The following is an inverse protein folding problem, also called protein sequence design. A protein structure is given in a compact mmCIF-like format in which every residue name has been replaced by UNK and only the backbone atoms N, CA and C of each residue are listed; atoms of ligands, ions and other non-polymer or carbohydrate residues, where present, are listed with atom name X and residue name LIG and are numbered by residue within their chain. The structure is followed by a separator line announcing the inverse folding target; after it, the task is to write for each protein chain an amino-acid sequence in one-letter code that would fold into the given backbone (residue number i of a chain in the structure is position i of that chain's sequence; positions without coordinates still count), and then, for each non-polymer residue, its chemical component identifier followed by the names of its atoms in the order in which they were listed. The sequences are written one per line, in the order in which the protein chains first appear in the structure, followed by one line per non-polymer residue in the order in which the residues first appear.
data_IF_929435554797
#
_entry.id   IF_929435554797
#
_cell.length_a   1.000
_cell.length_b   1.000
_cell.length_c   1.000
_cell.angle_alpha   90.00
_cell.angle_beta   90.00
_cell.angle_gamma   90.00
#
_symmetry.space_group_name_H-M   'P 1'
#
loop_
_entity.id
_entity.type
_entity.pdbx_description
1 polymer ?
#
# COMPACT_ATOMS: atom_id res chain seq x y z
N UNK A 1 8.53 -9.35 53.22
CA UNK A 1 8.77 -9.98 52.06
C UNK A 1 7.90 -11.07 51.97
N UNK A 2 6.99 -10.95 50.99
CA UNK A 2 5.57 -11.47 50.78
C UNK A 2 5.50 -11.57 49.62
N UNK A 3 5.84 -12.72 48.94
CA UNK A 3 6.33 -13.36 47.52
C UNK A 3 4.73 -13.53 46.92
N UNK A 4 4.16 -13.22 46.09
CA UNK A 4 3.36 -13.17 45.10
C UNK A 4 3.59 -14.11 43.55
N UNK A 5 3.24 -15.46 43.70
CA UNK A 5 3.11 -16.27 42.71
C UNK A 5 1.63 -15.66 42.52
N UNK A 6 1.06 -15.92 41.36
CA UNK A 6 1.44 -16.13 39.95
C UNK A 6 -0.12 -17.17 39.24
N UNK A 7 -0.33 -16.01 38.34
CA UNK A 7 -1.66 -16.99 37.17
C UNK A 7 -1.03 -16.31 35.75
N UNK A 8 -0.51 -16.86 35.49
CA UNK A 8 -0.14 -16.99 33.81
C UNK A 8 -1.53 -17.61 33.12
N UNK A 9 -2.67 -16.89 32.78
CA UNK A 9 -3.76 -17.65 32.05
C UNK A 9 -3.41 -17.69 30.53
N UNK A 10 -2.60 -18.84 29.81
CA UNK A 10 -2.24 -19.09 28.97
C UNK A 10 -3.74 -19.37 27.99
N UNK A 11 -4.33 -18.48 27.75
CA UNK A 11 -5.49 -18.42 26.58
C UNK A 11 -4.71 -19.60 25.09
N UNK A 12 -5.01 -20.49 25.13
CA UNK A 12 -5.03 -21.23 23.69
C UNK A 12 -5.79 -20.22 22.90
N UNK A 13 -5.56 -19.77 21.49
CA UNK A 13 -6.02 -19.71 20.50
C UNK A 13 -6.31 -20.70 19.91
N UNK A 14 -7.85 -21.08 19.63
CA UNK A 14 -7.93 -21.75 18.32
C UNK A 14 -7.81 -21.00 17.45
N UNK A 15 -6.63 -21.36 16.25
CA UNK A 15 -6.26 -21.33 15.10
C UNK A 15 -7.61 -21.90 14.61
N UNK A 16 -9.05 -21.41 13.71
CA UNK A 16 -9.59 -21.45 12.93
C UNK A 16 -8.86 -21.06 11.73
N UNK A 17 -7.97 -22.35 11.09
CA UNK A 17 -7.70 -21.77 9.42
C UNK A 17 -8.39 -21.65 9.05
N UNK A 18 -8.54 -20.38 8.13
CA UNK A 18 -8.95 -20.53 6.61
C UNK A 18 -7.78 -20.96 5.82
N UNK A 19 -8.52 -22.57 5.07
CA UNK A 19 -7.56 -23.22 4.12
C UNK A 19 -7.77 -22.17 2.91
N UNK A 20 -6.69 -21.93 2.47
CA UNK A 20 -6.52 -21.42 0.66
C UNK A 20 -7.02 -22.66 -0.16
N UNK A 21 -8.33 -22.95 -0.27
CA UNK A 21 -8.42 -24.09 -1.36
C UNK A 21 -7.63 -23.17 -2.51
N UNK A 22 -6.41 -24.01 -2.87
CA UNK A 22 -6.29 -23.76 -4.58
C UNK A 22 -6.98 -24.45 -5.25
N UNK A 23 -7.30 -23.67 -6.23
CA UNK A 23 -8.03 -24.03 -7.63
C UNK A 23 -7.08 -23.91 -8.64
N UNK A 24 -6.49 -25.73 -8.49
CA UNK A 24 -6.06 -26.22 -10.09
C UNK A 24 -7.11 -26.57 -11.00
N UNK A 25 -7.35 -25.82 -11.68
CA UNK A 25 -8.56 -26.26 -13.01
C UNK A 25 -7.45 -26.75 -13.96
N UNK A 26 -7.09 -28.03 -14.36
CA UNK A 26 -5.93 -28.60 -15.30
C UNK A 26 -7.02 -28.66 -16.42
N UNK A 27 -7.28 -28.37 -17.61
CA UNK A 27 -6.98 -29.26 -19.15
C UNK A 27 -7.86 -28.05 -20.14
N UNK A 28 -7.70 -28.27 -21.26
CA UNK A 28 -7.05 -28.97 -22.01
C UNK A 28 -6.74 -28.05 -24.03
N UNK A 29 -5.60 -28.07 -24.72
CA UNK A 29 -6.00 -28.91 -25.80
C UNK A 29 -6.17 -27.90 -26.84
N UNK A 30 -4.97 -27.77 -27.46
CA UNK A 30 -4.64 -26.98 -29.07
C UNK A 30 -3.55 -27.10 -29.30
N UNK A 31 -3.04 -28.37 -29.90
CA UNK A 31 -1.96 -28.42 -30.66
C UNK A 31 -2.13 -27.96 -32.08
N UNK A 32 -1.06 -26.83 -32.43
CA UNK A 32 -0.82 -26.62 -34.13
C UNK A 32 0.75 -25.73 -34.21
N UNK A 33 1.21 -27.36 -34.78
CA UNK A 33 2.72 -27.32 -35.02
C UNK A 33 2.97 -26.48 -36.57
N UNK A 34 4.19 -26.03 -36.68
CA UNK A 34 4.88 -25.18 -38.10
C UNK A 34 5.68 -24.45 -37.54
N UNK A 35 6.55 -24.21 -37.58
CA UNK A 35 7.67 -25.44 -38.53
C UNK A 35 8.44 -24.35 -39.67
N UNK A 36 9.95 -24.19 -39.39
CA UNK A 36 11.03 -24.00 -40.28
C UNK A 36 11.46 -22.55 -40.30
N UNK A 37 12.68 -22.62 -40.77
CA UNK A 37 13.36 -21.73 -41.42
C UNK A 37 14.25 -20.64 -41.22
N UNK A 38 15.60 -21.36 -40.80
CA UNK A 38 16.72 -19.91 -40.89
C UNK A 38 17.25 -19.77 -42.14
N UNK A 39 17.66 -18.58 -42.48
CA UNK A 39 18.71 -18.20 -43.63
C UNK A 39 18.48 -17.02 -43.11
N UNK A 40 19.80 -16.32 -42.78
CA UNK A 40 21.28 -16.25 -43.47
C UNK A 40 21.26 -15.65 -44.80
N UNK A 41 21.20 -14.43 -45.03
CA UNK A 41 22.11 -13.45 -45.41
C UNK A 41 22.03 -12.77 -46.78
N UNK A 42 23.12 -11.51 -47.27
CA UNK A 42 23.13 -11.19 -48.16
C UNK A 42 22.55 -9.70 -48.34
N UNK A 43 22.97 -8.29 -48.62
CA UNK A 43 23.35 -7.80 -49.33
C UNK A 43 22.82 -6.96 -50.64
N UNK A 44 23.13 -6.14 -50.46
CA UNK A 44 23.14 -5.04 -52.05
C UNK A 44 21.73 -3.93 -52.33
N UNK A 45 21.84 -2.77 -51.68
CA UNK A 45 22.18 -1.80 -52.88
C UNK A 45 21.51 -2.19 -54.38
N UNK A 46 20.37 -1.73 -54.63
CA UNK A 46 20.56 -0.84 -55.94
C UNK A 46 19.12 0.25 -56.27
N UNK A 47 19.71 1.35 -56.31
CA UNK A 47 19.06 2.52 -57.23
C UNK A 47 18.52 2.01 -58.42
N UNK A 48 17.38 2.51 -58.39
CA UNK A 48 16.67 1.88 -59.36
C UNK A 48 15.18 2.27 -60.00
N UNK A 49 15.19 3.88 -60.93
CA UNK A 49 13.58 4.42 -60.93
C UNK A 49 12.69 3.77 -62.08
N UNK A 50 11.54 4.39 -61.32
CA UNK A 50 10.37 4.12 -62.35
C UNK A 50 8.73 3.35 -62.15
N UNK A 51 7.53 4.29 -61.90
CA UNK A 51 6.83 3.70 -61.94
C UNK A 51 5.59 4.52 -60.91
N UNK A 52 5.52 5.76 -62.15
CA UNK A 52 4.07 6.62 -61.98
C UNK A 52 2.93 5.71 -61.72
N UNK A 53 1.70 5.70 -60.59
CA UNK A 53 0.65 5.69 -60.78
C UNK A 53 -0.37 6.77 -60.31
N UNK A 54 -1.07 7.40 -60.65
CA UNK A 54 -1.90 8.69 -60.24
C UNK A 54 -3.34 8.13 -59.68
N UNK A 55 -3.10 7.66 -58.45
CA UNK A 55 -4.58 7.99 -57.57
C UNK A 55 -4.60 8.61 -57.17
N UNK A 56 -5.41 9.09 -57.16
CA UNK A 56 -5.63 10.84 -56.01
C UNK A 56 -6.48 10.17 -55.31
N UNK A 57 -6.11 9.55 -53.73
CA UNK A 57 -6.54 9.70 -52.56
C UNK A 57 -7.01 11.30 -52.22
N UNK A 58 -8.28 11.23 -51.83
CA UNK A 58 -8.97 12.73 -51.47
C UNK A 58 -8.37 12.89 -49.43
N UNK A 59 -7.19 13.44 -49.47
CA UNK A 59 -7.38 13.96 -47.97
C UNK A 59 -7.94 14.89 -47.68
N UNK A 60 -9.41 14.33 -47.40
CA UNK A 60 -9.90 15.03 -46.58
C UNK A 60 -9.47 15.31 -45.35
N UNK A 61 -9.44 17.20 -44.79
CA UNK A 61 -8.72 17.48 -43.83
C UNK A 61 -9.23 16.30 -42.75
N UNK A 62 -8.38 15.76 -41.56
CA UNK A 62 -8.82 15.18 -40.68
C UNK A 62 -8.92 16.27 -39.87
N UNK A 63 -10.16 16.85 -39.54
CA UNK A 63 -10.36 17.57 -38.78
C UNK A 63 -9.92 17.20 -37.39
N UNK A 64 -8.66 17.46 -36.50
CA UNK A 64 -8.11 17.53 -35.20
C UNK A 64 -8.37 18.52 -34.65
N UNK A 65 -9.96 18.55 -34.96
CA UNK A 65 -10.57 18.87 -33.46
C UNK A 65 -9.82 18.94 -32.19
N UNK A 66 -9.71 19.72 -31.63
CA UNK A 66 -9.01 19.66 -30.14
C UNK A 66 -9.39 18.41 -29.68
N UNK A 67 -8.76 17.58 -29.35
CA UNK A 67 -9.19 16.57 -28.45
C UNK A 67 -8.97 17.48 -26.71
N UNK A 68 -9.91 18.22 -26.75
CA UNK A 68 -9.59 18.17 -25.14
C UNK A 68 -9.67 17.18 -24.49
N UNK A 69 -8.38 17.07 -24.21
CA UNK A 69 -7.57 15.85 -23.29
C UNK A 69 -8.29 16.57 -22.02
N UNK A 70 -9.67 16.40 -21.98
CA UNK A 70 -10.70 16.89 -20.35
C UNK A 70 -9.45 16.61 -19.45
N UNK A 71 -9.01 17.11 -18.93
CA UNK A 71 -7.93 17.06 -17.67
C UNK A 71 -7.89 15.76 -16.83
N UNK A 72 -7.15 14.68 -17.70
CA UNK A 72 -6.92 13.37 -17.20
C UNK A 72 -6.29 13.50 -15.64
N UNK A 73 -7.06 13.85 -14.61
CA UNK A 73 -6.53 13.78 -13.57
C UNK A 73 -6.09 12.76 -12.93
N UNK A 74 -4.78 13.04 -13.64
CA UNK A 74 -3.81 12.18 -13.01
C UNK A 74 -3.13 12.61 -12.01
N UNK A 75 -3.79 12.55 -10.89
CA UNK A 75 -3.07 12.85 -9.50
C UNK A 75 -3.28 14.29 -9.07
N UNK A 76 -4.26 14.05 -8.19
CA UNK A 76 -4.26 15.72 -7.19
C UNK A 76 -3.56 15.33 -6.29
N UNK A 77 -1.93 15.16 -6.46
CA UNK A 77 -0.94 15.02 -5.43
C UNK A 77 -0.57 16.22 -4.54
N UNK A 78 -1.16 16.58 -4.01
CA UNK A 78 -1.46 18.01 -2.91
C UNK A 78 -2.01 17.92 -1.86
N UNK A 79 -3.15 17.18 -1.83
CA UNK A 79 -4.14 16.78 -0.85
C UNK A 79 -2.65 16.88 0.31
N UNK A 80 -1.96 16.77 1.16
CA UNK A 80 -0.99 16.75 2.18
C UNK A 80 -2.15 15.94 3.08
N UNK A 81 -1.45 15.31 4.11
CA UNK A 81 -2.05 14.51 5.50
C UNK A 81 -3.45 15.11 5.90
N UNK A 82 -3.90 16.11 5.64
CA UNK A 82 -4.99 16.79 6.05
C UNK A 82 -6.03 16.74 4.75
N UNK A 83 -5.68 16.80 3.99
CA UNK A 83 -6.81 16.25 3.03
C UNK A 83 -7.81 14.83 3.22
N UNK A 84 -7.21 14.26 3.87
CA UNK A 84 -7.50 12.72 4.75
C UNK A 84 -9.16 12.15 5.18
N UNK A 85 -9.77 11.61 3.96
CA UNK A 85 -10.63 11.34 4.98
C UNK A 85 -11.22 10.31 6.19
N UNK A 86 -10.62 9.75 6.07
CA UNK A 86 -10.00 8.67 7.62
C UNK A 86 -8.15 8.64 8.05
N UNK A 87 -8.36 8.03 9.52
CA UNK A 87 -7.23 7.65 10.30
C UNK A 87 -5.87 7.56 9.16
N UNK A 88 -4.82 8.23 9.79
CA UNK A 88 -3.25 7.55 9.59
C UNK A 88 -2.36 7.25 10.01
N UNK A 89 -1.33 6.69 9.27
CA UNK A 89 -0.05 6.16 10.21
C UNK A 89 0.92 7.25 10.25
N UNK A 90 0.83 7.84 11.70
CA UNK A 90 1.60 9.06 11.59
C UNK A 90 2.78 8.27 12.32
N UNK A 91 3.14 7.02 12.85
CA UNK A 91 4.50 6.88 13.56
C UNK A 91 3.99 5.64 13.89
N UNK A 92 5.06 4.95 13.76
CA UNK A 92 5.63 3.00 13.61
C UNK A 92 6.81 3.09 14.90
N UNK A 93 6.82 2.53 16.09
CA UNK A 93 7.87 2.17 17.10
C UNK A 93 8.01 0.74 16.82
N UNK A 94 8.72 -0.31 16.28
CA UNK A 94 8.17 -1.91 16.43
C UNK A 94 8.51 -2.11 18.05
N UNK A 95 7.88 -3.01 18.73
CA UNK A 95 7.86 -3.17 19.89
C UNK A 95 7.05 -2.03 21.06
N UNK A 96 7.29 -1.04 20.90
CA UNK A 96 6.08 0.21 21.70
C UNK A 96 4.79 0.28 20.94
N UNK A 97 4.79 1.23 20.18
CA UNK A 97 3.65 1.13 19.65
C UNK A 97 3.40 1.75 18.21
N UNK A 98 1.89 2.12 17.58
CA UNK A 98 1.66 2.76 16.43
C UNK A 98 0.40 3.80 16.85
N UNK A 99 1.03 4.66 16.51
CA UNK A 99 0.28 6.16 16.60
C UNK A 99 -0.54 6.56 15.34
N UNK A 100 -2.07 6.98 15.27
CA UNK A 100 -2.72 6.79 14.30
C UNK A 100 -3.43 8.12 14.89
N UNK A 101 -2.87 9.28 13.43
CA UNK A 101 -3.62 10.44 13.62
C UNK A 101 -5.18 10.84 12.77
N UNK A 102 -6.09 11.87 13.44
CA UNK A 102 -7.27 11.88 12.84
C UNK A 102 -7.53 12.98 12.09
N UNK A 103 -6.80 13.15 10.69
CA UNK A 103 -6.73 14.32 9.88
C UNK A 103 -8.03 15.28 9.73
N UNK A 104 -9.45 14.36 10.20
CA UNK A 104 -11.09 14.58 9.93
C UNK A 104 -10.99 15.90 10.81
N UNK A 105 -12.41 16.59 10.60
CA UNK A 105 -12.84 17.76 11.32
C UNK A 105 -13.80 16.96 12.70
N UNK A 106 -14.06 15.80 12.75
CA UNK A 106 -14.76 15.12 13.90
C UNK A 106 -13.99 13.92 14.45
N UNK A 107 -14.73 13.90 15.45
CA UNK A 107 -13.96 12.79 16.35
C UNK A 107 -13.89 11.26 15.72
N UNK A 108 -13.14 10.33 15.45
CA UNK A 108 -13.44 9.20 14.97
C UNK A 108 -13.36 7.85 15.96
N UNK A 109 -14.37 6.81 16.36
CA UNK A 109 -14.77 6.11 16.62
C UNK A 109 -13.60 4.94 17.11
N UNK A 110 -12.88 4.20 17.16
CA UNK A 110 -12.10 3.34 16.33
C UNK A 110 -12.57 1.44 17.22
N UNK A 111 -13.68 2.35 18.05
CA UNK A 111 -14.12 0.54 18.54
C UNK A 111 -14.69 -0.61 17.44
N UNK A 112 -14.74 0.21 15.96
CA UNK A 112 -15.47 -0.90 15.39
C UNK A 112 -14.60 -0.89 13.60
N UNK A 113 -14.79 -1.78 13.08
CA UNK A 113 -14.02 -1.74 11.72
C UNK A 113 -12.38 -1.50 11.59
N UNK A 114 -11.85 -0.80 12.32
CA UNK A 114 -10.18 -1.05 12.45
C UNK A 114 -9.56 -1.40 12.36
N UNK A 115 -8.56 -2.32 11.72
CA UNK A 115 -7.93 -3.45 11.83
C UNK A 115 -6.82 -2.96 11.09
N UNK A 116 -5.86 -3.46 12.17
CA UNK A 116 -3.84 -3.52 11.97
C UNK A 116 -3.73 -4.48 10.81
N UNK A 117 -2.94 -4.65 10.05
CA UNK A 117 -2.47 -5.92 9.70
C UNK A 117 -0.97 -6.05 9.53
N UNK A 118 -0.31 -7.06 9.78
CA UNK A 118 1.10 -7.36 9.67
C UNK A 118 1.10 -9.24 9.27
N UNK A 119 0.84 -9.90 8.61
CA UNK A 119 0.56 -11.12 8.28
C UNK A 119 1.56 -11.62 9.04
N UNK A 120 1.22 -13.20 9.83
CA UNK A 120 -0.49 -13.51 9.55
C UNK A 120 -1.43 -12.92 10.92
N UNK A 121 -0.97 -11.69 11.15
CA UNK A 121 -1.64 -11.27 12.43
C UNK A 121 -2.58 -9.65 11.65
N UNK A 122 -4.03 -10.17 12.69
CA UNK A 122 -4.72 -8.64 12.06
C UNK A 122 -5.55 -8.21 13.49
N UNK A 123 -4.73 -7.64 13.92
CA UNK A 123 -5.78 -6.71 15.67
C UNK A 123 -6.50 -6.23 15.07
N UNK A 124 -7.74 -6.11 15.62
CA UNK A 124 -8.82 -4.76 15.61
C UNK A 124 -8.09 -3.78 16.34
N UNK A 125 -7.67 -2.73 16.52
CA UNK A 125 -7.75 -1.61 17.05
C UNK A 125 -8.76 -1.43 18.57
N UNK A 126 -9.90 -1.99 18.24
CA UNK A 126 -10.98 -1.94 19.58
C UNK A 126 -10.11 -3.44 20.55
N UNK A 127 -9.38 -4.57 20.13
CA UNK A 127 -8.76 -5.72 20.65
C UNK A 127 -7.85 -5.23 21.31
N UNK A 128 -6.64 -4.07 20.74
CA UNK A 128 -5.73 -3.91 21.30
C UNK A 128 -6.26 -2.45 22.27
N UNK A 129 -6.94 -1.51 22.47
CA UNK A 129 -7.57 -0.99 23.25
C UNK A 129 -8.81 -0.57 22.88
N UNK A 130 -9.74 -1.13 24.05
CA UNK A 130 -11.22 -0.92 23.47
C UNK A 130 -11.35 0.87 24.07
N UNK A 131 -12.59 1.18 23.23
CA UNK A 131 -13.34 2.36 23.71
C UNK A 131 -12.49 3.79 23.00
N UNK A 132 -11.01 3.68 22.56
CA UNK A 132 -10.94 4.76 22.45
C UNK A 132 -11.42 5.73 21.31
N UNK A 133 -11.92 6.88 21.38
CA UNK A 133 -11.99 7.54 20.26
C UNK A 133 -11.09 9.10 20.07
N UNK A 134 -10.81 8.59 19.11
CA UNK A 134 -9.67 9.92 18.35
C UNK A 134 -10.05 11.42 17.76
N UNK A 135 -9.88 12.81 19.05
CA UNK A 135 -10.69 13.78 18.20
C UNK A 135 -9.93 14.18 17.12
N UNK A 136 -10.94 15.40 16.15
CA UNK A 136 -10.49 16.24 15.36
C UNK A 136 -9.37 16.58 14.76
N UNK A 137 -8.58 16.55 14.30
CA UNK A 137 -6.71 17.01 14.25
C UNK A 137 -6.12 16.20 15.51
N UNK A 138 -6.78 14.99 16.35
CA UNK A 138 -6.05 14.09 17.41
C UNK A 138 -5.24 13.13 16.86
N UNK A 139 -4.68 12.39 17.87
CA UNK A 139 -3.60 10.95 17.96
C UNK A 139 -4.16 10.14 18.68
N UNK A 140 -3.99 8.93 18.47
CA UNK A 140 -3.77 8.32 19.72
C UNK A 140 -2.71 7.10 19.69
N UNK A 141 -1.91 6.79 20.18
CA UNK A 141 -0.69 5.18 20.26
C UNK A 141 -1.08 4.74 20.69
N UNK A 142 -1.72 3.08 19.81
CA UNK A 142 -2.02 1.84 20.47
C UNK A 142 -0.67 0.82 20.92
N UNK A 143 -0.68 0.22 21.68
CA UNK A 143 0.40 -0.08 22.53
C UNK A 143 0.41 -1.66 21.00
N UNK A 144 2.02 -1.58 20.66
CA UNK A 144 2.35 -2.90 19.95
C UNK A 144 1.69 -4.28 20.13
N UNK A 145 1.12 -4.65 19.17
CA UNK A 145 0.82 -5.64 19.11
C UNK A 145 1.76 -6.79 19.61
N UNK A 146 1.55 -7.36 20.56
CA UNK A 146 2.18 -8.94 20.90
C UNK A 146 2.34 -9.81 19.93
N UNK A 147 1.49 -10.27 18.94
CA UNK A 147 1.71 -10.84 17.82
C UNK A 147 2.37 -10.33 16.34
N UNK A 148 2.79 -9.41 16.85
CA UNK A 148 3.41 -8.57 15.30
C UNK A 148 5.05 -8.88 16.14
N UNK A 149 6.06 -9.07 14.74
CA UNK A 149 6.94 -9.46 14.61
C UNK A 149 8.11 -8.61 14.02
N UNK A 150 7.13 -7.87 13.29
CA UNK A 150 8.48 -6.42 12.73
C UNK A 150 9.36 -5.58 13.54
N UNK A 151 10.46 -5.49 13.40
CA UNK A 151 11.69 -4.90 13.89
C UNK A 151 12.30 -3.65 13.13
N UNK A 152 13.41 -2.91 14.24
CA UNK A 152 13.96 -1.67 13.22
C UNK A 152 14.13 -2.09 11.91
N UNK A 153 14.80 -3.03 11.74
CA UNK A 153 15.33 -3.55 10.55
C UNK A 153 14.26 -4.08 9.03
N UNK A 154 13.45 -3.95 9.44
CA UNK A 154 12.30 -4.13 8.51
C UNK A 154 10.84 -4.73 8.95
N UNK A 155 10.14 -4.10 8.19
CA UNK A 155 8.50 -4.60 8.47
C UNK A 155 7.73 -3.72 7.79
N UNK A 156 6.15 -4.10 7.76
CA UNK A 156 5.15 -2.90 7.36
C UNK A 156 3.85 -3.09 8.18
N UNK A 157 3.04 -2.16 8.62
CA UNK A 157 1.67 -2.19 8.97
C UNK A 157 0.70 -1.28 7.74
N UNK A 158 -0.21 -2.10 7.75
CA UNK A 158 -1.31 -1.83 6.72
C UNK A 158 -2.40 -1.88 7.62
N UNK A 159 -3.27 -0.66 7.81
CA UNK A 159 -4.30 0.09 8.42
C UNK A 159 -5.83 -0.30 7.46
N UNK A 160 -6.98 -1.15 7.63
CA UNK A 160 -8.07 -1.34 7.09
C UNK A 160 -9.21 -0.78 7.93
N UNK A 161 -10.10 -0.21 6.74
CA UNK A 161 -11.56 0.38 7.65
C UNK A 161 -12.33 -0.89 7.92
N UNK A 162 -12.17 -2.39 7.24
CA UNK A 162 -13.12 -3.27 7.90
C UNK A 162 -11.82 -4.80 7.37
N UNK A 163 -12.27 -5.80 8.08
CA UNK A 163 -11.17 -6.79 7.53
C UNK A 163 -11.57 -7.47 6.70
N UNK A 164 -11.11 -6.88 5.32
CA UNK A 164 -11.35 -7.27 3.87
C UNK A 164 -10.21 -6.73 3.21
N UNK A 165 -9.12 -7.82 3.80
CA UNK A 165 -7.68 -7.85 3.10
C UNK A 165 -7.25 -8.02 1.98
N UNK A 166 -7.83 -8.38 1.46
CA UNK A 166 -7.93 -8.28 -0.32
C UNK A 166 -8.27 -7.51 -0.97
N UNK A 167 -8.87 -6.55 -0.54
CA UNK A 167 -10.14 -5.04 -0.75
C UNK A 167 -8.85 -4.49 -0.97
N UNK A 168 -8.78 -3.48 -1.79
CA UNK A 168 -7.86 -2.04 -2.15
C UNK A 168 -8.42 -1.18 -1.43
N UNK A 169 -9.81 -1.01 -1.72
CA UNK A 169 -10.71 -0.10 -1.66
C UNK A 169 -10.98 0.11 0.14
N UNK A 170 -10.94 -1.14 0.64
CA UNK A 170 -10.73 -0.96 2.46
C UNK A 170 -9.33 -0.82 3.21
N UNK A 171 -8.41 -0.78 2.63
CA UNK A 171 -6.92 -0.15 3.20
C UNK A 171 -7.06 1.37 3.49
N UNK A 172 -6.77 1.96 4.06
CA UNK A 172 -6.86 3.09 4.73
C UNK A 172 -5.73 3.58 4.30
N UNK A 173 -4.42 3.07 4.94
CA UNK A 173 -3.14 3.64 4.95
C UNK A 173 -1.96 2.24 4.95
N UNK A 174 -1.36 2.65 4.15
CA UNK A 174 0.18 1.92 4.43
C UNK A 174 1.60 2.38 4.85
N UNK A 175 2.64 1.72 5.24
CA UNK A 175 3.67 2.28 5.38
C UNK A 175 4.63 0.45 5.79
N UNK A 176 5.28 0.66 5.14
CA UNK A 176 6.72 -0.26 4.86
C UNK A 176 8.02 0.34 5.46
N UNK A 177 8.99 -0.63 5.60
CA UNK A 177 10.12 0.28 5.90
C UNK A 177 11.35 -1.18 6.22
N UNK A 178 12.60 -0.85 5.90
CA UNK A 178 13.58 -1.21 5.99
C UNK A 178 13.61 -2.83 5.02
N UNK A 179 13.70 -3.89 5.56
CA UNK A 179 13.54 -5.15 4.37
C UNK A 179 12.31 -5.37 3.85
N UNK A 180 11.03 -4.58 4.80
CA UNK A 180 10.00 -4.98 4.21
C UNK A 180 9.57 -6.18 4.96
N UNK A 181 8.07 -6.66 5.03
CA UNK A 181 7.38 -7.98 5.78
C UNK A 181 7.38 -8.62 4.40
N UNK A 182 7.59 -10.23 5.03
CA UNK A 182 7.18 -11.11 4.39
C UNK A 182 6.50 -12.05 4.77
N UNK A 183 4.77 -12.78 4.63
CA UNK A 183 4.36 -12.36 3.12
C UNK A 183 3.92 -10.95 3.07
N UNK A 184 3.81 -10.11 2.26
CA UNK A 184 3.81 -8.34 2.51
C UNK A 184 2.05 -8.32 1.80
N UNK A 185 1.70 -6.83 1.87
CA UNK A 185 0.53 -6.16 1.75
C UNK A 185 1.17 -5.13 0.71
N UNK A 186 2.13 -4.80 0.11
CA UNK A 186 3.04 -3.93 -0.71
C UNK A 186 2.13 -3.95 -1.96
N UNK A 187 2.07 -4.75 -2.61
CA UNK A 187 0.89 -5.22 -3.92
C UNK A 187 -0.23 -4.65 -3.83
N UNK A 188 -1.23 -4.77 -2.81
CA UNK A 188 -2.22 -4.37 -2.33
C UNK A 188 -2.48 -2.95 -2.10
N UNK A 189 -1.37 -2.36 -1.35
CA UNK A 189 -0.99 -0.74 -1.09
C UNK A 189 -0.49 -0.07 -2.96
N UNK A 190 -0.22 -0.78 -3.32
CA UNK A 190 0.29 -0.21 -4.79
C UNK A 190 -1.00 -0.09 -5.75
N UNK A 191 -2.09 -1.39 -5.75
CA UNK A 191 -3.01 -1.03 -6.47
C UNK A 191 -3.37 -0.17 -6.14
N UNK A 192 -3.88 0.25 -4.97
CA UNK A 192 -4.85 1.16 -4.63
C UNK A 192 -4.19 2.91 -4.33
N UNK A 193 -3.04 2.87 -4.76
CA UNK A 193 -2.46 3.70 -4.85
C UNK A 193 -2.12 4.78 -3.65
N UNK A 194 -2.02 3.82 -2.60
CA UNK A 194 -1.44 4.00 -1.31
C UNK A 194 -0.25 4.35 -0.90
N UNK A 195 0.60 3.49 -2.04
CA UNK A 195 1.79 2.97 -1.28
C UNK A 195 2.35 3.12 -2.80
N UNK A 196 3.54 3.73 -3.14
CA UNK A 196 4.45 3.45 -4.49
C UNK A 196 6.28 3.24 -4.35
N UNK A 197 6.45 2.43 -4.90
CA UNK A 197 7.96 2.26 -4.71
C UNK A 197 8.48 0.94 -3.43
N UNK A 198 9.94 1.18 -3.49
CA UNK A 198 10.44 0.52 -2.43
C UNK A 198 10.25 1.18 -0.78
N UNK A 199 10.15 0.06 0.04
CA UNK A 199 10.07 0.73 1.55
C UNK A 199 10.81 1.63 1.65
N UNK A 200 10.59 2.64 2.81
CA UNK A 200 11.44 3.26 3.44
C UNK A 200 12.79 3.15 3.82
N UNK A 201 13.61 3.44 4.35
CA UNK A 201 15.22 2.99 5.09
C UNK A 201 14.63 2.17 6.49
N UNK A 202 15.37 1.42 6.84
CA UNK A 202 15.18 0.65 8.17
C UNK A 202 15.70 1.80 9.16
N UNK A 203 14.92 1.55 10.45
CA UNK A 203 14.56 2.89 11.31
C UNK A 203 16.01 2.81 11.92
N UNK A 204 16.50 3.94 12.08
CA UNK A 204 17.94 4.01 12.65
C UNK A 204 17.89 4.64 14.06
N UNK A 205 16.36 5.58 14.40
CA UNK A 205 16.74 6.08 15.63
C UNK A 205 15.37 5.47 16.27
N UNK A 206 14.21 6.51 16.87
CA UNK A 206 13.48 6.00 18.03
C UNK A 206 12.07 5.22 17.20
N UNK A 207 12.16 5.74 16.06
CA UNK A 207 10.68 5.27 15.07
C UNK A 207 10.52 5.76 13.65
N UNK A 208 9.88 4.97 12.84
CA UNK A 208 9.63 5.64 11.77
C UNK A 208 8.16 7.00 11.65
N UNK A 209 8.52 8.15 11.34
CA UNK A 209 7.68 9.14 11.38
C UNK A 209 7.19 9.47 10.02
N UNK A 210 5.66 9.42 9.74
CA UNK A 210 5.30 10.56 8.52
C UNK A 210 5.62 11.79 8.60
N UNK A 211 6.35 12.33 7.40
CA UNK A 211 6.58 13.46 6.88
C UNK A 211 5.83 14.68 6.76
N UNK A 212 5.08 16.04 7.69
CA UNK A 212 4.47 16.75 7.63
C UNK A 212 4.74 17.49 6.33
N UNK A 213 3.09 17.45 5.61
CA UNK A 213 2.99 17.63 4.27
C UNK A 213 3.29 16.92 3.22
N UNK A 214 3.60 15.70 3.29
CA UNK A 214 3.93 15.12 2.26
C UNK A 214 2.50 14.27 2.17
N UNK A 215 2.47 13.42 1.18
CA UNK A 215 1.59 12.60 0.57
C UNK A 215 1.08 11.24 1.21
N UNK A 216 1.94 11.06 2.11
CA UNK A 216 1.96 9.31 2.60
C UNK A 216 2.55 8.34 1.61
N UNK A 217 2.74 8.55 0.53
CA UNK A 217 2.49 7.51 -0.84
C UNK A 217 3.73 6.80 -0.74
N UNK A 218 4.68 6.77 -0.15
CA UNK A 218 6.23 5.95 -0.27
C UNK A 218 7.20 6.46 0.40
N UNK A 219 8.58 5.79 0.50
CA UNK A 219 9.55 5.63 1.30
C UNK A 219 9.46 7.58 1.76
N UNK A 220 9.87 8.38 0.28
CA UNK A 220 10.02 9.72 0.70
C UNK A 220 9.16 10.71 1.80
N UNK A 221 8.02 10.17 2.05
CA UNK A 221 6.81 10.50 2.81
C UNK A 221 7.52 10.34 4.60
N UNK A 222 8.69 9.34 4.48
CA UNK A 222 8.48 8.97 6.10
C UNK A 222 9.85 9.28 6.37
N UNK A 223 10.14 9.56 7.84
CA UNK A 223 11.50 9.86 8.11
C UNK A 223 11.82 8.23 8.95
N UNK A 224 13.10 7.64 9.06
CA UNK A 224 13.57 6.51 9.80
C UNK A 224 14.33 7.10 11.05
N UNK A 225 14.56 8.27 11.75
CA UNK A 225 15.17 8.63 12.30
C UNK A 225 14.79 9.01 13.28
N UNK A 226 13.15 9.12 13.29
CA UNK A 226 12.14 9.90 14.09
C UNK A 226 11.69 11.13 14.69
N UNK A 227 12.58 11.87 13.36
CA UNK A 227 12.96 13.21 13.58
C UNK A 227 11.82 14.72 13.28
N UNK A 228 11.39 13.72 12.23
CA UNK A 228 9.67 14.32 11.90
C UNK A 228 8.93 14.59 13.14
N UNK A 229 8.26 16.17 12.67
CA UNK A 229 7.49 16.45 13.59
C UNK A 229 6.17 15.79 13.43
N UNK A 230 5.32 15.92 14.58
CA UNK A 230 3.78 15.25 14.73
C UNK A 230 3.30 16.03 13.94
N UNK A 231 2.15 15.41 12.91
CA UNK A 231 1.09 16.51 12.14
C UNK A 231 0.41 16.86 12.83
N UNK A 232 -0.11 17.89 11.73
CA UNK A 232 -0.95 19.26 12.33
C UNK A 232 -1.87 19.16 11.41
N UNK A 233 -3.08 19.76 11.42
CA UNK A 233 -4.32 20.24 10.52
C UNK A 233 -4.71 21.51 11.06
N UNK A 234 -4.69 22.64 9.85
CA UNK A 234 -4.96 23.86 11.01
C UNK A 234 -6.73 23.99 10.74
#
# INVERSE_FOLDING_TARGET
MTLRYGMVLICVLALAGCDDNGGTDAGGGGSDAGGGGADSGMTDTDSGAMGTDAGGTDAGAVDAGDVDAGDVDAGGGGGGHCAGADLIIEEVDPGTGITIFNPTTAAIDTSTGYTLCQRPSYPTLATIEAGVMIPAGGRHTFAWPGTFADTDAGGEIALYSSPSFIDAAALIDFVCWGTGHTPSRLTTAEEDGDWAGACAGAITGDSLRRIPESDGHGAASYDPTGAAAALTCP
#
